data_IF_377502303773
#
_entry.id   IF_377502303773
#
_cell.length_a   1.000
_cell.length_b   1.000
_cell.length_c   1.000
_cell.angle_alpha   90.00
_cell.angle_beta   90.00
_cell.angle_gamma   90.00
#
_symmetry.space_group_name_H-M   'P 1'
#
loop_
_entity.id
_entity.type
_entity.pdbx_description
1 polymer ?
#
# COMPACT_ATOMS: atom_id res chain seq x y z
N UNK A 1 9.18 -9.14 -22.97
CA UNK A 1 8.16 -8.18 -22.48
C UNK A 1 6.69 -9.03 -23.07
N UNK A 2 5.66 -9.33 -22.82
CA UNK A 2 4.49 -9.84 -23.34
C UNK A 2 3.24 -8.80 -24.20
N UNK A 3 3.38 -7.73 -23.93
CA UNK A 3 2.43 -6.37 -24.70
C UNK A 3 1.34 -6.73 -24.43
N UNK A 4 1.04 -6.99 -23.18
CA UNK A 4 -0.22 -6.79 -22.51
C UNK A 4 -0.91 -5.31 -21.95
N UNK A 5 -1.82 -5.27 -22.50
CA UNK A 5 -2.60 -4.01 -22.25
C UNK A 5 -3.68 -4.04 -21.28
N UNK A 6 -4.34 -2.92 -20.73
CA UNK A 6 -5.43 -2.76 -20.04
C UNK A 6 -5.68 -3.83 -19.06
N UNK A 7 -6.90 -4.39 -19.78
CA UNK A 7 -7.43 -6.02 -19.31
C UNK A 7 -6.84 -7.26 -19.08
N UNK A 8 -6.27 -6.91 -20.32
CA UNK A 8 -5.16 -8.17 -20.36
C UNK A 8 -3.77 -8.43 -19.35
N UNK A 9 -4.11 -7.37 -18.71
CA UNK A 9 -2.95 -7.35 -17.45
C UNK A 9 -3.60 -8.18 -16.29
N UNK A 10 -2.85 -8.93 -15.69
CA UNK A 10 -3.34 -9.29 -14.56
C UNK A 10 -3.55 -8.70 -13.30
N UNK A 11 -4.67 -8.58 -12.78
CA UNK A 11 -5.19 -7.56 -11.47
C UNK A 11 -3.90 -7.63 -10.17
N UNK A 12 -3.11 -8.87 -10.01
CA UNK A 12 -2.11 -8.52 -9.18
C UNK A 12 -1.20 -8.28 -9.52
N UNK A 13 -0.40 -7.98 -11.06
CA UNK A 13 0.37 -7.50 -11.97
C UNK A 13 0.25 -5.90 -11.54
N UNK A 14 -1.16 -5.39 -12.03
CA UNK A 14 -1.12 -3.98 -11.73
C UNK A 14 -1.11 -3.36 -10.26
N UNK A 15 -1.85 -3.80 -9.53
CA UNK A 15 -1.55 -3.75 -8.11
C UNK A 15 0.10 -3.72 -7.92
N UNK A 16 0.61 -4.64 -7.98
CA UNK A 16 2.34 -4.53 -7.71
C UNK A 16 2.96 -3.52 -8.48
N UNK A 17 2.51 -3.12 -9.65
CA UNK A 17 3.11 -1.64 -10.64
C UNK A 17 2.91 -0.63 -9.56
N UNK A 18 2.10 -0.39 -9.11
CA UNK A 18 1.29 1.18 -8.80
C UNK A 18 2.06 0.86 -7.51
N UNK A 19 2.44 0.05 -6.08
CA UNK A 19 3.36 -0.12 -5.17
C UNK A 19 4.62 0.23 -5.48
N UNK A 20 4.97 -0.43 -6.70
CA UNK A 20 6.50 -0.72 -6.44
C UNK A 20 7.09 1.27 -7.43
N UNK A 21 5.89 1.93 -8.25
CA UNK A 21 5.99 2.94 -8.36
C UNK A 21 6.31 3.85 -7.44
N UNK A 22 5.17 3.33 -6.18
CA UNK A 22 5.10 4.39 -4.57
C UNK A 22 6.11 4.56 -3.96
N UNK A 23 6.41 2.93 -4.11
CA UNK A 23 7.70 2.72 -3.29
C UNK A 23 9.30 3.23 -3.78
N UNK A 24 9.43 3.46 -5.41
CA UNK A 24 10.70 4.24 -6.32
C UNK A 24 10.38 5.70 -5.49
N UNK A 25 9.49 6.35 -5.83
CA UNK A 25 9.24 7.70 -5.71
C UNK A 25 9.41 8.01 -4.30
N UNK A 26 9.23 7.50 -3.19
CA UNK A 26 9.31 7.50 -1.87
C UNK A 26 10.53 7.16 -0.53
N UNK A 27 11.17 6.55 -1.71
CA UNK A 27 12.38 5.53 -1.36
C UNK A 27 13.89 6.86 -0.95
N UNK A 28 14.27 6.55 0.23
CA UNK A 28 15.56 7.02 0.34
C UNK A 28 16.83 6.91 -0.35
N UNK A 29 16.88 5.96 -0.95
CA UNK A 29 17.98 5.17 -1.48
C UNK A 29 19.28 5.45 -2.53
N UNK A 30 18.10 6.77 -3.77
CA UNK A 30 18.81 7.17 -4.79
C UNK A 30 18.82 8.46 -4.30
N UNK A 31 20.09 9.31 -5.37
CA UNK A 31 20.16 10.48 -5.34
C UNK A 31 19.15 11.53 -5.60
N UNK A 32 18.17 11.26 -5.77
CA UNK A 32 17.14 12.16 -6.09
C UNK A 32 16.41 12.74 -4.69
N UNK A 33 15.89 13.48 -4.18
CA UNK A 33 15.21 14.34 -3.21
C UNK A 33 13.54 12.83 -3.09
N UNK A 34 13.74 12.48 -1.59
CA UNK A 34 12.41 12.12 -1.44
C UNK A 34 11.38 12.98 -1.69
N UNK A 35 10.31 12.13 -2.43
CA UNK A 35 8.96 12.93 -2.63
C UNK A 35 8.15 12.39 -1.06
N UNK A 36 7.43 13.31 -0.84
CA UNK A 36 6.13 13.23 0.01
C UNK A 36 5.24 12.18 -0.37
N UNK A 37 4.65 11.38 0.45
CA UNK A 37 3.32 10.50 -0.12
C UNK A 37 2.28 11.31 -0.94
N UNK A 38 2.21 12.97 -0.75
CA UNK A 38 1.15 13.73 -1.40
C UNK A 38 2.11 13.90 -2.94
N UNK A 39 2.92 14.42 -2.97
CA UNK A 39 3.86 14.11 -4.60
C UNK A 39 3.75 12.80 -5.21
N UNK A 40 3.98 11.84 -4.33
CA UNK A 40 3.79 10.71 -5.49
C UNK A 40 2.97 10.73 -5.53
N UNK A 41 1.53 10.17 -4.63
CA UNK A 41 0.30 10.10 -5.76
C UNK A 41 -0.23 11.32 -6.18
N UNK A 42 0.49 12.48 -6.38
CA UNK A 42 0.30 13.29 -7.89
C UNK A 42 0.87 13.42 -8.33
N UNK A 43 1.94 12.33 -8.78
CA UNK A 43 2.69 11.47 -9.92
C UNK A 43 1.95 10.47 -10.66
N UNK A 44 1.52 9.55 -9.33
CA UNK A 44 0.54 8.54 -9.86
C UNK A 44 -0.46 8.86 -10.55
N UNK A 45 -1.04 9.36 -9.97
CA UNK A 45 -2.37 10.22 -10.81
C UNK A 45 -2.09 10.96 -12.13
N UNK A 46 -0.64 11.70 -12.28
CA UNK A 46 -0.87 11.81 -13.58
C UNK A 46 -0.83 11.09 -14.81
N UNK A 47 0.11 9.77 -14.47
CA UNK A 47 0.02 8.87 -15.09
C UNK A 47 -0.78 7.74 -15.35
N UNK A 48 -2.08 7.70 -14.23
CA UNK A 48 -2.82 7.07 -13.94
C UNK A 48 -4.29 6.84 -15.34
N UNK A 49 -4.08 5.53 -15.82
CA UNK A 49 -5.48 5.34 -16.82
C UNK A 49 -4.47 5.31 -18.33
N UNK A 50 -2.63 5.46 -18.15
CA UNK A 50 -2.02 5.18 -19.17
C UNK A 50 -0.87 4.39 -19.09
N UNK A 51 -0.09 4.55 -17.86
CA UNK A 51 0.91 3.84 -17.49
C UNK A 51 0.77 3.40 -16.33
N UNK A 52 -0.40 3.28 -15.30
CA UNK A 52 -1.29 2.51 -14.06
C UNK A 52 -2.19 2.73 -14.33
N UNK A 53 -3.02 1.43 -13.67
CA UNK A 53 -4.61 1.20 -13.87
C UNK A 53 -5.13 2.35 -12.92
N UNK A 54 -5.82 3.25 -12.78
CA UNK A 54 -6.68 3.96 -12.36
C UNK A 54 -7.16 3.47 -11.10
N UNK A 55 -8.01 2.44 -11.28
CA UNK A 55 -8.46 1.90 -9.75
C UNK A 55 -7.36 1.60 -8.41
N UNK A 56 -6.29 1.14 -9.38
CA UNK A 56 -5.50 0.79 -7.86
C UNK A 56 -5.09 2.12 -7.42
N UNK A 57 -4.65 3.18 -8.33
CA UNK A 57 -3.74 4.39 -7.90
C UNK A 57 -5.01 5.15 -6.61
N UNK A 58 -6.37 5.44 -6.70
CA UNK A 58 -7.03 5.52 -6.03
C UNK A 58 -7.04 4.61 -4.68
N UNK A 59 -7.09 3.75 -4.63
CA UNK A 59 -6.93 2.68 -3.76
C UNK A 59 -6.00 2.47 -2.49
N UNK A 60 -4.61 3.04 -3.33
CA UNK A 60 -3.43 3.30 -2.18
C UNK A 60 -3.70 4.74 -1.78
N UNK A 61 -4.18 5.47 -2.57
CA UNK A 61 -4.41 7.15 -2.19
C UNK A 61 -5.31 7.12 -1.00
N UNK A 62 -6.75 5.78 -0.74
CA UNK A 62 -7.67 6.15 0.24
C UNK A 62 -7.04 5.11 1.41
N UNK A 63 -5.98 4.16 1.42
CA UNK A 63 -5.24 4.01 2.37
C UNK A 63 -4.43 4.59 3.13
N UNK A 64 -3.67 5.26 2.24
CA UNK A 64 -1.98 6.60 2.66
C UNK A 64 -3.24 7.81 3.60
N UNK A 65 -4.88 8.24 3.15
CA UNK A 65 -5.42 9.25 3.75
C UNK A 65 -5.93 8.14 5.32
N UNK A 66 -6.00 7.18 5.33
CA UNK A 66 -6.73 6.48 6.46
C UNK A 66 -8.11 6.32 6.52
N UNK A 67 -8.76 6.31 5.10
CA UNK A 67 -9.88 5.60 4.64
C UNK A 67 -10.04 4.09 5.24
N UNK A 68 -10.72 3.99 5.88
CA UNK A 68 -10.63 2.99 6.58
C UNK A 68 -11.11 1.78 5.23
N UNK A 69 -9.98 0.59 5.00
CA UNK A 69 -10.34 -0.21 3.69
C UNK A 69 -10.61 -1.24 4.88
N UNK A 70 -12.05 -1.66 4.88
CA UNK A 70 -12.35 -2.60 5.96
C UNK A 70 -12.59 -4.05 4.97
N UNK A 71 -11.46 -4.38 4.03
CA UNK A 71 -11.17 -5.74 3.70
C UNK A 71 -9.80 -5.72 3.72
N UNK A 72 -9.38 -7.05 4.97
CA UNK A 72 -8.49 -7.96 4.21
C UNK A 72 -9.18 -8.99 5.84
N UNK A 73 -10.52 -9.78 5.95
CA UNK A 73 -10.77 -10.44 6.22
C UNK A 73 -10.44 -12.25 5.44
N UNK A 74 -9.67 -12.64 5.80
CA UNK A 74 -8.69 -13.71 6.01
C UNK A 74 -7.54 -13.86 6.63
N UNK A 75 -7.53 -14.10 8.07
CA UNK A 75 -8.32 -15.19 8.72
C UNK A 75 -8.50 -14.06 10.82
N UNK A 76 -10.09 -14.04 10.67
CA UNK A 76 -10.28 -13.55 11.88
C UNK A 76 -9.19 -14.11 13.64
N UNK A 77 -9.03 -15.26 13.13
CA UNK A 77 -7.63 -16.03 14.25
C UNK A 77 -6.55 -15.16 14.53
N UNK A 78 -5.66 -14.84 13.37
CA UNK A 78 -4.79 -14.16 13.80
C UNK A 78 -4.23 -12.86 14.29
N UNK A 79 -5.54 -11.62 14.38
CA UNK A 79 -6.05 -10.41 15.00
C UNK A 79 -5.74 -10.78 16.20
N UNK A 80 -6.56 -11.55 17.21
CA UNK A 80 -7.62 -11.84 18.69
C UNK A 80 -5.64 -12.92 18.90
N UNK A 81 -5.23 -12.92 18.26
CA UNK A 81 -3.77 -13.84 18.90
C UNK A 81 -2.65 -12.13 19.12
N UNK A 82 -2.31 -11.71 17.89
CA UNK A 82 -1.57 -10.37 18.24
C UNK A 82 -1.76 -9.70 18.98
N UNK A 83 -3.28 -9.23 19.54
CA UNK A 83 -3.68 -8.84 20.53
C UNK A 83 -3.49 -8.95 21.91
N UNK A 84 -4.03 -10.27 22.46
CA UNK A 84 -4.08 -10.71 23.28
C UNK A 84 -2.35 -10.65 23.83
N UNK A 85 -1.38 -11.19 23.03
CA UNK A 85 -0.09 -10.93 22.76
C UNK A 85 0.50 -9.00 23.12
N UNK A 86 -0.05 -8.68 22.89
CA UNK A 86 0.38 -7.23 23.02
C UNK A 86 -0.15 -6.74 24.69
N UNK A 87 -1.33 -7.31 24.99
CA UNK A 87 -2.19 -7.05 26.26
C UNK A 87 -0.87 -7.98 27.40
N UNK A 88 -0.57 -9.03 27.28
CA UNK A 88 -0.07 -9.93 28.01
C UNK A 88 1.59 -8.81 28.21
N UNK A 89 2.28 -8.43 27.41
CA UNK A 89 2.84 -7.88 27.56
C UNK A 89 2.99 -6.34 28.19
N UNK A 90 1.96 -5.51 28.23
CA UNK A 90 1.43 -4.24 28.80
C UNK A 90 1.26 -4.74 30.15
N UNK A 91 0.36 -5.84 30.55
CA UNK A 91 0.34 -5.92 31.88
C UNK A 91 1.82 -6.33 32.73
N UNK A 92 2.62 -7.20 31.96
CA UNK A 92 3.80 -7.50 32.17
C UNK A 92 4.99 -6.73 32.70
N UNK A 93 4.83 -5.30 31.84
CA UNK A 93 5.18 -4.42 32.29
C UNK A 93 5.11 -3.29 33.29
N UNK A 94 4.09 -3.41 33.23
CA UNK A 94 3.04 -2.54 34.52
C UNK A 94 3.89 -2.60 36.10
N UNK A 95 3.98 -4.19 36.09
CA UNK A 95 4.82 -4.38 37.52
C UNK A 95 6.08 -4.42 37.44
N UNK A 96 7.19 -4.02 36.92
CA UNK A 96 8.45 -3.92 36.95
C UNK A 96 9.08 -2.42 37.03
#
# INVERSE_FOLDING_TARGET
PNGLTGDQIPEIAKIISVAEVYDTLTASDTYRTQMSSFEALTELRRVAGSQLDARYVEVLAGLLTGESVDYRHADAADFDTELDMERRIREAGAHA
#
